data_IF_117371408409
#
_entry.id   IF_117371408409
#
_cell.length_a   1.000
_cell.length_b   1.000
_cell.length_c   1.000
_cell.angle_alpha   90.00
_cell.angle_beta   90.00
_cell.angle_gamma   90.00
#
_symmetry.space_group_name_H-M   'P 1'
#
loop_
_entity.id
_entity.type
_entity.pdbx_description
1 polymer ?
#
# COMPACT_ATOMS: atom_id res chain seq x y z
N UNK A 1 -0.64 -31.77 -7.20
CA UNK A 1 -1.30 -30.79 -8.07
C UNK A 1 -2.68 -30.25 -7.65
N UNK A 2 -2.62 -29.03 -7.42
CA UNK A 2 -4.05 -27.80 -7.27
C UNK A 2 -4.99 -28.51 -7.97
N UNK A 3 -5.92 -28.73 -7.86
CA UNK A 3 -7.43 -28.40 -8.97
C UNK A 3 -7.85 -27.17 -9.33
N UNK A 4 -8.10 -26.82 -11.00
CA UNK A 4 -8.51 -25.61 -10.89
C UNK A 4 -10.13 -25.90 -11.30
N UNK A 5 -11.11 -24.94 -11.08
CA UNK A 5 -12.33 -25.07 -11.02
C UNK A 5 -12.86 -23.95 -11.67
N UNK A 6 -14.28 -23.71 -12.06
CA UNK A 6 -15.21 -22.84 -12.29
C UNK A 6 -15.83 -23.03 -11.76
N UNK A 7 -16.17 -21.61 -10.90
CA UNK A 7 -17.39 -21.83 -10.36
C UNK A 7 -18.31 -20.36 -10.82
N UNK A 8 -19.86 -20.99 -10.94
CA UNK A 8 -20.58 -20.11 -11.67
C UNK A 8 -21.31 -18.91 -10.49
N UNK A 9 -21.42 -18.00 -11.13
CA UNK A 9 -21.79 -16.63 -9.81
C UNK A 9 -22.77 -15.65 -10.43
N UNK A 10 -22.99 -15.17 -9.77
CA UNK A 10 -24.05 -13.56 -9.99
C UNK A 10 -23.11 -12.42 -10.09
N UNK A 11 -23.71 -11.69 -11.55
CA UNK A 11 -22.93 -10.07 -11.26
C UNK A 11 -23.56 -9.40 -10.09
N UNK A 12 -22.91 -8.69 -10.07
CA UNK A 12 -22.78 -7.25 -8.95
C UNK A 12 -23.12 -6.26 -10.02
N UNK A 13 -23.80 -5.05 -9.66
CA UNK A 13 -23.83 -3.88 -10.37
C UNK A 13 -23.42 -2.85 -9.87
N UNK A 14 -22.84 -2.89 -8.53
CA UNK A 14 -22.12 -1.84 -7.89
C UNK A 14 -20.69 -2.00 -7.84
N UNK A 15 -19.99 -2.70 -8.22
CA UNK A 15 -18.29 -2.89 -8.40
C UNK A 15 -17.70 -2.10 -9.07
N UNK A 16 -18.09 -0.62 -9.16
CA UNK A 16 -17.68 0.13 -9.53
C UNK A 16 -16.13 0.61 -9.05
N UNK A 17 -14.80 0.77 -9.39
CA UNK A 17 -13.82 1.37 -8.90
C UNK A 17 -13.59 2.46 -9.19
N UNK A 18 -13.33 3.14 -7.79
CA UNK A 18 -13.14 4.83 -7.83
C UNK A 18 -11.73 4.91 -7.68
N UNK A 19 -11.66 6.15 -8.70
CA UNK A 19 -10.13 6.86 -8.70
C UNK A 19 -9.09 6.30 -7.56
N UNK A 20 -9.30 5.34 -6.08
CA UNK A 20 -8.85 4.59 -5.58
C UNK A 20 -8.97 3.56 -4.85
N UNK A 21 -9.54 2.81 -5.87
CA UNK A 21 -10.12 1.19 -5.75
C UNK A 21 -11.77 1.39 -5.58
N UNK A 22 -11.66 0.28 -5.53
CA UNK A 22 -13.49 -0.45 -4.64
C UNK A 22 -13.48 -0.19 -3.68
N UNK A 23 -14.00 0.38 -2.98
CA UNK A 23 -14.25 0.50 -1.42
C UNK A 23 -15.91 0.22 -0.84
N UNK A 24 -15.84 -0.46 0.32
CA UNK A 24 -17.36 -1.06 0.52
C UNK A 24 -17.01 -1.32 1.83
N UNK A 25 -18.00 -1.53 3.18
CA UNK A 25 -18.18 -2.44 4.31
C UNK A 25 -17.45 -3.67 4.21
N UNK A 26 -17.00 -4.10 4.94
CA UNK A 26 -16.45 -5.56 5.56
C UNK A 26 -17.14 -6.55 5.40
N UNK A 27 -18.70 -6.20 5.99
CA UNK A 27 -19.25 -6.87 5.87
C UNK A 27 -20.16 -7.05 3.92
N UNK A 28 -19.86 -6.22 3.61
CA UNK A 28 -20.04 -6.42 1.83
C UNK A 28 -19.55 -8.04 1.51
N UNK A 29 -18.07 -7.21 1.54
CA UNK A 29 -16.94 -8.65 1.05
C UNK A 29 -17.32 -9.97 1.57
N UNK A 30 -17.98 -10.12 2.76
CA UNK A 30 -18.22 -11.51 3.61
C UNK A 30 -19.28 -11.81 3.44
N UNK A 31 -20.34 -11.35 3.42
CA UNK A 31 -21.69 -11.65 3.60
C UNK A 31 -22.70 -11.63 1.97
N UNK A 32 -21.72 -11.07 0.99
CA UNK A 32 -22.12 -10.84 -0.62
C UNK A 32 -21.48 -12.32 -1.22
N UNK A 33 -22.39 -13.10 -1.78
CA UNK A 33 -21.02 -14.32 -2.37
C UNK A 33 -20.50 -14.21 -3.29
N UNK A 34 -19.44 -14.52 -3.31
CA UNK A 34 -18.50 -14.07 -4.57
C UNK A 34 -18.47 -13.37 -4.58
N UNK A 35 -18.73 -11.85 -3.60
CA UNK A 35 -18.40 -10.55 -4.18
C UNK A 35 -16.98 -9.86 -4.32
N UNK A 36 -15.67 -10.62 -3.45
CA UNK A 36 -14.39 -10.70 -3.77
C UNK A 36 -13.65 -11.24 -5.00
N UNK A 37 -14.39 -12.35 -5.22
CA UNK A 37 -13.66 -13.05 -5.82
C UNK A 37 -14.44 -12.67 -7.44
N UNK A 38 -15.35 -12.17 -7.62
CA UNK A 38 -15.87 -11.33 -8.59
C UNK A 38 -15.17 -10.52 -9.39
N UNK A 39 -14.83 -9.40 -8.03
CA UNK A 39 -14.46 -8.61 -8.60
C UNK A 39 -12.56 -8.68 -8.69
N UNK A 40 -12.03 -9.97 -8.06
CA UNK A 40 -10.82 -9.76 -9.00
C UNK A 40 -11.02 -10.85 -9.75
N UNK A 41 -11.74 -11.98 -9.97
CA UNK A 41 -11.87 -12.21 -11.21
C UNK A 41 -11.45 -10.86 -12.73
N UNK A 42 -12.18 -10.15 -12.36
CA UNK A 42 -12.58 -8.74 -13.35
C UNK A 42 -11.45 -7.82 -13.41
N UNK A 43 -10.60 -7.54 -12.84
CA UNK A 43 -9.33 -7.22 -12.62
C UNK A 43 -8.38 -7.90 -13.51
N UNK A 44 -8.41 -9.46 -13.33
CA UNK A 44 -7.22 -10.44 -13.80
C UNK A 44 -7.95 -10.46 -15.64
N UNK A 45 -9.44 -10.45 -15.38
CA UNK A 45 -10.05 -10.32 -17.31
C UNK A 45 -9.40 -9.49 -17.98
N UNK A 46 -8.78 -8.17 -17.32
CA UNK A 46 -8.40 -7.26 -18.09
C UNK A 46 -6.82 -7.51 -18.28
N UNK A 47 -6.31 -8.14 -17.83
CA UNK A 47 -4.96 -9.08 -18.54
C UNK A 47 -5.15 -9.75 -19.44
N UNK A 48 -4.70 -9.58 -20.84
CA UNK A 48 -4.71 -10.76 -22.22
C UNK A 48 -4.17 -12.06 -21.85
N UNK A 49 -5.09 -13.38 -22.01
CA UNK A 49 -4.32 -14.44 -22.03
C UNK A 49 -3.15 -14.86 -22.18
N UNK A 50 -2.51 -14.30 -23.32
CA UNK A 50 -1.36 -14.91 -23.97
C UNK A 50 -0.12 -14.04 -22.52
N UNK A 51 -0.58 -12.77 -22.28
CA UNK A 51 0.54 -12.42 -21.45
C UNK A 51 0.88 -13.27 -20.14
N UNK A 52 -0.31 -13.48 -19.50
CA UNK A 52 -0.49 -13.83 -17.74
C UNK A 52 0.82 -15.01 -17.43
N UNK A 53 1.16 -15.54 -18.28
CA UNK A 53 1.78 -17.16 -17.86
C UNK A 53 3.12 -16.33 -17.44
N UNK A 54 4.09 -15.36 -18.11
CA UNK A 54 4.89 -14.17 -18.02
C UNK A 54 5.11 -13.29 -17.25
N UNK A 55 3.34 -12.76 -16.75
CA UNK A 55 3.04 -11.84 -15.81
C UNK A 55 3.29 -12.04 -14.46
N UNK A 56 4.16 -10.65 -13.34
CA UNK A 56 3.88 -10.91 -12.23
C UNK A 56 3.08 -9.68 -11.74
N UNK A 57 2.49 -10.01 -10.71
CA UNK A 57 1.52 -8.71 -10.02
C UNK A 57 2.21 -9.11 -8.32
N UNK A 58 2.09 -7.61 -8.09
CA UNK A 58 2.37 -7.32 -6.53
C UNK A 58 1.34 -7.40 -5.71
N UNK A 59 1.15 -8.18 -4.82
CA UNK A 59 -0.10 -7.84 -3.77
C UNK A 59 0.47 -8.03 -2.74
N UNK A 60 -0.70 -6.86 -1.77
CA UNK A 60 0.10 -6.51 -0.13
C UNK A 60 -1.12 -5.32 0.17
N UNK A 61 -0.95 -5.07 1.53
CA UNK A 61 -1.97 -4.71 1.71
C UNK A 61 -1.90 -3.57 2.88
N UNK A 62 -2.48 -2.70 3.95
CA UNK A 62 -2.43 -2.34 4.90
C UNK A 62 -2.80 -3.00 6.17
N UNK A 63 -2.75 -4.38 6.50
CA UNK A 63 -2.79 -5.13 7.86
C UNK A 63 -4.47 -4.94 8.28
N UNK A 64 -5.42 -4.34 7.42
CA UNK A 64 -6.99 -4.26 8.00
C UNK A 64 -7.48 -5.83 8.14
N UNK A 65 -8.37 -5.80 8.71
CA UNK A 65 -9.13 -7.07 8.85
C UNK A 65 -9.70 -7.29 7.44
N UNK A 66 -9.85 -8.62 7.48
CA UNK A 66 -10.45 -8.89 6.10
C UNK A 66 -8.74 -9.32 5.29
N UNK A 67 -7.80 -8.70 5.56
CA UNK A 67 -6.74 -8.58 3.80
C UNK A 67 -6.61 -9.85 3.87
N UNK A 68 -6.04 -10.66 5.09
CA UNK A 68 -5.36 -12.45 4.80
C UNK A 68 -5.99 -13.14 3.97
N UNK A 69 -7.79 -13.13 4.24
CA UNK A 69 -8.30 -13.53 3.49
C UNK A 69 -8.72 -13.34 1.81
N UNK A 70 -8.20 -12.26 1.69
CA UNK A 70 -8.96 -11.63 0.00
C UNK A 70 -7.14 -11.86 -0.53
N UNK A 71 -6.19 -11.68 0.44
CA UNK A 71 -5.21 -12.12 -0.47
C UNK A 71 -4.88 -13.64 -0.72
N UNK A 72 -5.50 -14.15 -0.04
CA UNK A 72 -5.41 -16.12 -0.15
C UNK A 72 -6.58 -16.25 -1.72
N UNK A 73 -7.51 -15.21 -1.48
CA UNK A 73 -8.77 -15.36 -2.56
C UNK A 73 -7.87 -14.72 -3.89
N UNK A 74 -7.01 -13.70 -3.69
CA UNK A 74 -6.44 -13.70 -4.87
C UNK A 74 -5.33 -14.36 -5.29
N UNK A 75 -4.52 -15.20 -4.73
CA UNK A 75 -3.57 -16.51 -4.82
C UNK A 75 -4.02 -17.46 -5.72
N UNK A 76 -5.32 -17.86 -4.98
CA UNK A 76 -6.02 -18.93 -5.61
C UNK A 76 -6.60 -18.38 -7.29
N UNK A 77 -7.13 -17.24 -7.23
CA UNK A 77 -7.68 -16.93 -8.42
C UNK A 77 -7.05 -16.73 -9.36
N UNK A 78 -5.97 -15.75 -9.15
CA UNK A 78 -4.45 -15.85 -10.33
C UNK A 78 -3.68 -17.13 -10.83
N UNK A 79 -3.51 -18.25 -9.52
CA UNK A 79 -3.12 -19.14 -10.14
C UNK A 79 -4.17 -20.11 -10.86
N UNK A 80 -5.11 -19.99 -10.74
CA UNK A 80 -6.00 -20.29 -11.64
C UNK A 80 -6.36 -19.77 -13.36
N UNK A 81 -6.25 -18.42 -13.04
CA UNK A 81 -5.91 -17.81 -14.20
C UNK A 81 -5.11 -17.62 -15.17
N UNK A 82 -3.94 -18.44 -15.30
CA UNK A 82 -2.44 -18.57 -15.55
C UNK A 82 -1.79 -17.52 -15.44
N UNK A 83 -1.73 -16.42 -14.08
CA UNK A 83 -0.54 -15.36 -13.72
C UNK A 83 0.54 -16.29 -13.74
N UNK A 84 1.72 -16.32 -13.75
CA UNK A 84 3.39 -16.56 -13.57
C UNK A 84 3.79 -16.51 -12.21
N UNK A 85 3.26 -15.27 -11.63
CA UNK A 85 4.21 -14.80 -10.30
C UNK A 85 3.54 -14.05 -9.76
N UNK A 86 2.66 -14.02 -8.18
CA UNK A 86 2.61 -13.15 -7.35
C UNK A 86 3.99 -12.54 -6.60
N UNK A 87 4.09 -11.66 -6.46
CA UNK A 87 5.05 -10.91 -5.51
C UNK A 87 4.31 -10.43 -4.03
N UNK A 88 4.56 -11.28 -2.94
CA UNK A 88 3.39 -10.56 -1.50
C UNK A 88 4.51 -9.96 -0.49
N UNK A 89 4.42 -9.18 -0.24
CA UNK A 89 4.78 -9.26 0.89
C UNK A 89 4.48 -9.45 2.33
N UNK A 90 5.19 -9.83 3.03
CA UNK A 90 5.56 -10.87 3.99
C UNK A 90 3.98 -10.28 5.11
N UNK A 91 3.23 -11.61 5.78
CA UNK A 91 2.20 -11.52 6.64
C UNK A 91 0.90 -10.54 5.42
N UNK A 92 1.19 -10.45 4.40
CA UNK A 92 0.63 -9.53 3.68
C UNK A 92 0.65 -8.07 3.60
N UNK A 93 1.60 -7.26 4.21
CA UNK A 93 2.21 -6.16 4.62
C UNK A 93 2.81 -5.25 3.74
N UNK A 94 2.24 -4.65 2.72
CA UNK A 94 2.95 -3.57 1.99
C UNK A 94 2.43 -2.12 2.04
N UNK A 95 3.29 -1.06 2.03
CA UNK A 95 2.47 0.08 1.91
C UNK A 95 2.18 -0.22 0.33
N UNK A 96 1.47 1.12 -0.29
CA UNK A 96 1.14 1.60 -1.13
C UNK A 96 2.53 2.18 -1.83
N UNK A 97 3.21 2.66 -1.31
CA UNK A 97 4.32 3.25 -1.83
C UNK A 97 5.49 2.25 -1.88
N UNK A 98 5.29 1.11 -1.22
CA UNK A 98 6.32 -0.19 -0.95
C UNK A 98 5.61 -1.17 -2.57
N UNK A 99 4.55 -0.93 -3.21
CA UNK A 99 4.00 -1.93 -3.83
C UNK A 99 3.90 -1.20 -4.72
N UNK A 100 3.73 0.65 -5.38
CA UNK A 100 4.72 0.84 -6.79
C UNK A 100 6.20 0.72 -6.70
N UNK A 101 6.80 0.64 -5.79
CA UNK A 101 8.53 0.73 -5.76
C UNK A 101 8.58 -0.88 -6.47
N UNK A 102 7.89 -1.61 -5.91
CA UNK A 102 8.30 -3.27 -6.09
C UNK A 102 7.63 -3.53 -7.92
N UNK A 103 6.52 -2.91 -7.97
CA UNK A 103 6.29 -2.65 -9.62
C UNK A 103 7.03 -2.89 -10.56
N UNK A 104 7.89 -1.16 -10.26
CA UNK A 104 8.77 -0.78 -11.11
C UNK A 104 9.89 -1.62 -10.66
N UNK A 105 10.57 -1.64 -9.71
CA UNK A 105 11.70 -2.52 -9.75
C UNK A 105 11.92 -3.36 -10.59
N UNK A 106 10.56 -4.64 -10.22
CA UNK A 106 10.66 -5.94 -10.99
C UNK A 106 10.10 -6.13 -12.87
N UNK A 107 9.66 -4.66 -12.65
CA UNK A 107 8.62 -4.80 -14.15
C UNK A 107 7.58 -5.71 -13.94
N UNK A 108 6.50 -5.45 -13.13
CA UNK A 108 5.13 -6.34 -12.83
C UNK A 108 4.12 -5.83 -13.69
N UNK A 109 3.65 -6.50 -14.05
CA UNK A 109 2.26 -5.68 -15.02
C UNK A 109 1.13 -4.76 -14.17
N UNK A 110 1.39 -5.29 -12.54
CA UNK A 110 0.58 -4.26 -11.83
C UNK A 110 0.62 -4.43 -11.13
N UNK A 111 -0.08 -4.38 -9.95
CA UNK A 111 -0.64 -5.25 -8.20
C UNK A 111 -1.94 -4.73 -7.89
N UNK A 112 -2.63 -5.62 -6.94
CA UNK A 112 -3.74 -5.51 -6.42
C UNK A 112 -3.13 -5.06 -4.62
N UNK A 113 -3.61 -3.57 -4.22
CA UNK A 113 -3.37 -3.53 -3.12
C UNK A 113 -4.73 -3.52 -2.29
N UNK A 114 -4.63 -4.26 -1.06
CA UNK A 114 -5.50 -4.15 -0.06
C UNK A 114 -5.73 -3.25 0.89
N UNK A 115 -6.60 -2.47 0.58
CA UNK A 115 -6.65 -0.96 1.65
C UNK A 115 -7.94 0.05 0.99
N UNK A 116 -8.22 0.56 2.27
CA UNK A 116 -9.35 1.81 2.07
C UNK A 116 -8.69 3.02 2.28
N UNK A 117 -7.22 3.01 2.70
CA UNK A 117 -6.76 4.38 3.17
C UNK A 117 -7.06 4.51 4.72
N UNK A 118 -7.52 6.19 4.68
CA UNK A 118 -7.79 6.67 5.95
C UNK A 118 -8.74 5.74 6.32
N UNK A 119 -9.66 5.34 5.56
CA UNK A 119 -10.99 4.78 6.56
C UNK A 119 -10.73 3.22 7.51
N UNK A 120 -11.82 3.39 8.38
CA UNK A 120 -11.61 2.88 9.74
C UNK A 120 -11.26 1.65 9.12
N UNK A 121 -10.45 0.14 10.10
CA UNK A 121 -10.81 -1.04 9.80
C UNK A 121 -11.60 -1.92 10.40
N UNK A 122 -11.15 -3.18 11.07
CA UNK A 122 -12.01 -4.06 11.80
C UNK A 122 -13.18 -4.94 11.33
N UNK A 123 -13.60 -5.70 11.76
CA UNK A 123 -14.87 -6.18 11.29
C UNK A 123 -16.13 -5.55 11.01
N UNK A 124 -16.31 -4.13 11.34
CA UNK A 124 -17.54 -3.49 11.15
C UNK A 124 -16.95 -1.97 10.53
N UNK A 125 -15.75 -2.32 9.97
CA UNK A 125 -15.47 -1.01 9.09
C UNK A 125 -15.15 -1.13 7.71
N UNK A 126 -14.11 -0.18 6.85
CA UNK A 126 -14.62 0.14 5.39
C UNK A 126 -13.16 -1.12 4.38
N UNK A 127 -13.63 -2.04 3.86
CA UNK A 127 -12.11 -2.57 3.31
C UNK A 127 -12.62 -2.15 1.63
N UNK A 128 -11.07 -2.13 0.80
CA UNK A 128 -10.79 -1.97 -0.15
C UNK A 128 -9.99 -2.55 -0.96
N UNK A 129 -10.43 -2.62 -2.24
CA UNK A 129 -9.17 -3.47 -3.01
C UNK A 129 -8.93 -2.30 -4.39
N UNK A 130 -7.76 -1.67 -4.46
CA UNK A 130 -7.15 -0.98 -5.45
C UNK A 130 -6.27 -2.00 -6.13
N UNK A 131 -6.35 -1.42 -7.60
CA UNK A 131 -5.68 -1.44 -8.78
C UNK A 131 -4.70 -0.78 -9.33
N UNK A 132 -3.25 -1.13 -8.95
CA UNK A 132 -1.80 -0.27 -9.65
C UNK A 132 -1.90 -1.32 -11.21
N UNK A 133 -1.33 -0.57 -12.45
CA UNK A 133 -0.75 -0.71 -13.36
C UNK A 133 0.56 -0.77 -13.63
N UNK A 134 1.27 -1.51 -14.55
CA UNK A 134 2.57 -1.61 -15.21
C UNK A 134 3.87 -0.14 -14.47
N UNK A 135 3.16 1.03 -14.76
CA UNK A 135 3.88 2.24 -14.37
C UNK A 135 4.39 2.09 -12.53
N UNK A 136 3.49 1.42 -12.10
CA UNK A 136 3.17 1.86 -10.59
C UNK A 136 2.05 2.31 -9.85
N UNK A 137 1.36 3.26 -10.59
CA UNK A 137 0.25 4.26 -10.44
C UNK A 137 -0.61 3.62 -10.59
N UNK A 138 -2.32 4.27 -9.82
CA UNK A 138 -3.24 3.70 -9.98
C UNK A 138 -3.85 3.49 -11.34
N UNK A 139 -4.62 2.56 -11.83
CA UNK A 139 -5.05 1.90 -12.94
C UNK A 139 -6.27 3.31 -13.69
N UNK A 140 -6.06 3.82 -14.51
CA UNK A 140 -6.54 4.77 -15.07
C UNK A 140 -8.14 4.77 -15.46
N UNK A 141 -8.74 5.61 -15.90
CA UNK A 141 -10.48 5.44 -16.15
C UNK A 141 -10.92 4.51 -17.52
N UNK A 142 -10.02 4.29 -18.08
CA UNK A 142 -10.08 3.49 -19.40
C UNK A 142 -9.90 1.98 -18.40
N UNK A 143 -9.43 1.74 -17.61
CA UNK A 143 -8.65 0.39 -17.22
C UNK A 143 -9.92 0.09 -15.97
N UNK A 144 -10.43 1.30 -15.08
CA UNK A 144 -11.12 0.58 -14.38
C UNK A 144 -12.69 0.46 -14.47
N UNK A 145 -13.15 1.25 -15.85
CA UNK A 145 -14.37 1.38 -16.40
C UNK A 145 -14.39 -0.31 -17.36
N UNK A 146 -13.06 -0.77 -17.68
CA UNK A 146 -13.37 -2.01 -18.44
C UNK A 146 -13.79 -3.20 -17.12
N UNK A 147 -12.88 -2.67 -15.95
CA UNK A 147 -12.88 -4.14 -14.84
C UNK A 147 -14.47 -3.92 -14.58
N UNK A 148 -14.72 -2.44 -14.34
CA UNK A 148 -16.43 -2.74 -14.04
C UNK A 148 -18.03 -2.97 -15.14
N UNK A 149 -16.95 -2.95 -16.24
CA UNK A 149 -18.09 -3.69 -17.30
C UNK A 149 -18.22 -4.61 -17.43
N UNK A 150 -17.03 -5.61 -17.21
CA UNK A 150 -17.00 -7.28 -16.70
C UNK A 150 -17.20 -7.50 -15.59
N UNK A 151 -17.35 -6.70 -14.37
CA UNK A 151 -17.74 -6.73 -13.06
C UNK A 151 -19.54 -7.50 -13.06
N UNK A 152 -20.05 -6.57 -14.48
CA UNK A 152 -21.72 -6.09 -14.52
C UNK A 152 -21.81 -7.25 -14.90
N UNK A 153 -21.31 -8.26 -15.56
CA UNK A 153 -21.68 -9.14 -16.44
C UNK A 153 -20.99 -10.45 -16.69
N UNK A 154 -20.14 -10.69 -15.36
CA UNK A 154 -19.42 -11.84 -14.97
C UNK A 154 -20.59 -13.02 -14.46
N UNK A 155 -20.24 -14.30 -15.63
CA UNK A 155 -21.27 -15.91 -14.91
C UNK A 155 -20.48 -16.76 -14.32
N UNK A 156 -18.94 -16.69 -14.09
CA UNK A 156 -18.56 -16.88 -14.07
C UNK A 156 -16.64 -16.83 -13.49
N UNK A 157 -15.99 -17.95 -12.22
CA UNK A 157 -14.98 -17.44 -12.27
C UNK A 157 -13.98 -18.47 -11.76
N UNK A 158 -12.64 -18.42 -12.22
CA UNK A 158 -11.94 -19.82 -11.89
C UNK A 158 -10.91 -19.30 -10.63
N UNK A 159 -11.14 -20.67 -10.02
CA UNK A 159 -9.81 -20.61 -8.78
C UNK A 159 -9.35 -21.93 -8.29
N UNK A 160 -8.30 -21.95 -7.49
CA UNK A 160 -7.73 -23.33 -6.93
C UNK A 160 -8.70 -23.19 -5.60
N UNK A 161 -9.14 -24.00 -5.17
CA UNK A 161 -10.03 -23.77 -3.67
C UNK A 161 -9.08 -23.83 -2.68
N UNK A 162 -8.02 -25.84 -3.00
CA UNK A 162 -7.27 -26.02 -2.38
C UNK A 162 -5.75 -25.27 -2.35
N UNK A 163 -5.60 -24.02 -2.59
CA UNK A 163 -4.66 -23.49 -2.81
C UNK A 163 -3.86 -22.74 -1.75
N UNK A 164 -3.10 -22.85 -0.54
CA UNK A 164 -2.73 -22.46 0.48
C UNK A 164 -1.51 -21.68 0.30
N UNK A 165 -1.34 -20.61 0.60
CA UNK A 165 0.10 -20.12 0.85
C UNK A 165 0.61 -19.26 2.03
N UNK A 166 1.51 -19.87 2.67
CA UNK A 166 1.94 -19.20 3.93
C UNK A 166 2.50 -17.81 4.16
N UNK A 167 1.73 -16.86 4.35
CA UNK A 167 2.22 -15.53 4.10
C UNK A 167 3.35 -15.15 5.21
N UNK A 168 4.08 -15.60 6.20
CA UNK A 168 4.88 -15.49 7.37
C UNK A 168 6.67 -15.55 6.93
N UNK A 169 6.28 -16.76 6.13
CA UNK A 169 7.73 -17.44 5.43
C UNK A 169 8.49 -16.57 4.43
N UNK A 170 9.09 -15.86 4.38
CA UNK A 170 9.95 -15.27 3.46
C UNK A 170 10.87 -16.86 2.54
N UNK A 171 10.48 -16.33 0.96
CA UNK A 171 11.14 -16.64 -0.12
C UNK A 171 10.10 -17.48 -1.09
N UNK A 172 10.41 -18.64 -1.96
CA UNK A 172 9.89 -19.18 -3.02
C UNK A 172 8.82 -20.13 -2.90
N UNK A 173 7.49 -20.00 -3.03
CA UNK A 173 6.88 -21.11 -2.63
C UNK A 173 5.80 -21.46 -4.25
N UNK A 174 6.71 -22.72 -4.87
CA UNK A 174 5.80 -23.40 -5.91
C UNK A 174 4.44 -24.22 -6.03
N UNK A 175 3.54 -23.97 -6.60
CA UNK A 175 2.27 -25.04 -6.82
C UNK A 175 2.15 -25.57 -8.46
N UNK A 176 2.29 -26.61 -8.39
CA UNK A 176 2.18 -27.32 -9.45
C UNK A 176 0.19 -27.48 -9.82
N UNK A 177 -0.42 -26.93 -10.76
CA UNK A 177 -1.21 -26.82 -10.92
C UNK A 177 -1.51 -27.56 -12.25
N UNK A 178 -2.87 -28.60 -11.99
CA UNK A 178 -3.76 -29.35 -13.01
C UNK A 178 -3.80 -28.58 -14.34
N UNK A 179 -3.22 -29.76 -15.38
CA UNK A 179 -3.18 -29.03 -16.85
C UNK A 179 -2.47 -28.11 -17.03
N UNK A 180 -1.68 -27.56 -16.24
CA UNK A 180 -0.11 -26.18 -16.59
C UNK A 180 0.82 -27.15 -16.53
N UNK A 181 1.43 -26.69 -17.64
CA UNK A 181 3.06 -26.96 -17.91
C UNK A 181 3.79 -26.39 -16.85
N UNK A 182 3.70 -25.17 -16.65
CA UNK A 182 4.35 -24.24 -16.03
C UNK A 182 3.82 -24.52 -14.50
N UNK A 183 5.12 -24.05 -13.54
CA UNK A 183 4.52 -24.00 -12.06
C UNK A 183 3.94 -23.04 -11.81
N UNK A 184 2.40 -22.02 -10.74
CA UNK A 184 2.57 -20.95 -10.44
C UNK A 184 3.59 -20.63 -9.40
N UNK A 185 3.63 -19.49 -9.29
CA UNK A 185 4.95 -19.46 -8.07
C UNK A 185 4.66 -17.79 -7.39
N UNK A 186 4.37 -18.31 -6.29
CA UNK A 186 4.32 -17.34 -5.05
C UNK A 186 5.91 -17.06 -4.62
N UNK A 187 6.38 -15.45 -4.51
CA UNK A 187 7.72 -15.00 -3.56
C UNK A 187 7.37 -13.97 -2.81
N UNK A 188 7.19 -14.70 -1.41
CA UNK A 188 6.76 -13.94 -0.10
C UNK A 188 8.41 -12.98 0.18
N UNK A 189 8.06 -11.54 0.04
CA UNK A 189 9.72 -10.75 -0.07
C UNK A 189 9.42 -9.83 1.82
N UNK A 190 10.12 -9.27 2.04
CA UNK A 190 10.46 -8.38 3.13
C UNK A 190 9.52 -7.27 2.33
N UNK A 191 8.55 -6.60 3.85
CA UNK A 191 8.01 -5.59 3.58
C UNK A 191 8.82 -3.99 3.24
N UNK A 192 9.93 -4.46 3.60
CA UNK A 192 10.60 -2.85 3.70
C UNK A 192 12.07 -3.02 2.95
N UNK A 193 12.51 -3.85 2.77
CA UNK A 193 13.90 -3.99 2.16
C UNK A 193 13.60 -3.30 0.63
N UNK A 194 13.09 -3.54 -0.19
CA UNK A 194 13.03 -3.26 -1.53
C UNK A 194 12.83 -1.39 -1.59
N UNK A 195 11.34 -1.06 -1.13
CA UNK A 195 11.49 0.60 -0.61
C UNK A 195 12.74 1.18 -0.03
N UNK A 196 13.13 0.69 1.29
CA UNK A 196 14.16 1.18 2.10
C UNK A 196 15.42 1.27 1.44
N UNK A 197 15.51 0.49 0.26
CA UNK A 197 16.83 0.11 -0.90
C UNK A 197 16.69 1.76 -1.66
N UNK A 198 15.25 1.51 -2.00
CA UNK A 198 14.97 2.65 -2.96
C UNK A 198 14.97 4.16 -2.27
N UNK A 199 14.73 4.27 -1.23
CA UNK A 199 14.64 5.42 -0.16
C UNK A 199 16.08 5.99 0.07
N UNK A 200 17.42 4.74 0.26
CA UNK A 200 18.77 5.11 0.51
C UNK A 200 19.47 5.45 -0.59
N UNK A 201 18.60 5.63 -2.30
CA UNK A 201 19.30 5.99 -3.64
C UNK A 201 19.01 7.36 -3.55
N UNK A 202 17.59 7.93 -2.83
CA UNK A 202 16.94 9.17 -3.26
C UNK A 202 17.39 9.96 -2.04
N UNK A 203 17.99 9.54 -1.00
CA UNK A 203 18.19 10.24 0.12
C UNK A 203 19.66 10.34 0.83
N UNK A 204 20.58 11.27 1.46
CA UNK A 204 21.36 11.23 2.03
C UNK A 204 21.44 10.50 3.42
N UNK A 205 21.27 8.87 3.80
CA UNK A 205 20.88 8.11 4.91
C UNK A 205 22.16 8.47 6.06
N UNK A 206 23.45 8.86 5.69
CA UNK A 206 24.17 9.34 6.65
C UNK A 206 24.24 10.42 7.03
N UNK A 207 23.59 11.95 6.54
CA UNK A 207 22.88 13.21 7.14
C UNK A 207 22.09 13.02 7.84
N UNK A 208 20.93 12.23 7.16
CA UNK A 208 19.97 11.96 8.43
C UNK A 208 20.42 11.14 9.48
N UNK A 209 20.99 10.04 9.64
CA UNK A 209 21.47 9.33 10.71
C UNK A 209 22.25 10.30 11.33
N UNK A 210 23.29 11.23 11.15
CA UNK A 210 23.46 12.51 11.81
C UNK A 210 22.92 13.27 12.47
N UNK A 211 21.82 13.43 11.61
CA UNK A 211 20.61 14.15 12.29
C UNK A 211 19.73 13.94 13.83
N UNK A 212 19.44 12.68 13.32
CA UNK A 212 18.79 11.70 14.35
C UNK A 212 19.11 10.97 15.14
N UNK A 213 20.88 10.85 15.91
CA UNK A 213 21.53 10.69 16.50
C UNK A 213 22.54 11.68 17.38
N UNK A 214 22.96 11.05 18.55
CA UNK A 214 23.60 11.94 19.28
C UNK A 214 23.16 12.80 19.95
N UNK A 215 23.92 13.42 21.26
CA UNK A 215 23.69 14.09 22.25
C UNK A 215 22.72 15.32 21.39
N UNK A 216 22.94 15.84 20.39
CA UNK A 216 22.09 17.14 19.88
C UNK A 216 20.90 16.52 18.92
N UNK A 217 20.75 15.11 18.63
CA UNK A 217 19.66 14.74 17.80
C UNK A 217 18.60 15.97 17.76
N UNK A 218 18.01 15.55 16.60
CA UNK A 218 16.52 16.10 16.33
C UNK A 218 15.41 15.47 17.38
N UNK A 219 14.46 15.64 17.98
CA UNK A 219 14.15 15.14 18.96
C UNK A 219 12.50 14.83 17.68
N UNK A 220 12.25 13.62 17.24
CA UNK A 220 11.15 12.95 16.70
C UNK A 220 10.16 12.40 17.65
N UNK A 221 8.79 12.76 16.63
CA UNK A 221 7.76 11.63 16.74
C UNK A 221 7.00 11.53 16.11
N UNK A 222 6.92 9.84 15.41
CA UNK A 222 6.51 9.59 14.45
C UNK A 222 5.26 8.51 14.45
N UNK A 223 4.22 9.00 14.41
CA UNK A 223 3.18 8.13 14.44
C UNK A 223 2.37 7.08 13.51
N UNK A 224 2.34 5.82 12.80
CA UNK A 224 1.79 5.05 12.58
C UNK A 224 0.73 4.79 12.29
N UNK A 225 -0.11 5.66 13.23
CA UNK A 225 -1.60 5.13 13.59
C UNK A 225 -2.34 4.00 13.18
N UNK A 226 -1.67 2.66 14.18
CA UNK A 226 -1.20 1.32 13.57
C UNK A 226 -1.91 1.00 12.63
N UNK A 227 -0.93 1.24 11.46
CA UNK A 227 -1.47 1.07 10.28
C UNK A 227 -0.07 0.68 9.64
N UNK A 228 -0.05 0.29 8.16
CA UNK A 228 1.01 0.15 7.03
C UNK A 228 2.87 0.49 7.43
N UNK A 229 2.50 1.45 8.27
CA UNK A 229 3.72 2.63 8.28
C UNK A 229 4.72 2.17 9.18
N UNK A 230 3.94 1.44 9.93
CA UNK A 230 4.80 1.14 11.28
C UNK A 230 6.60 0.31 11.42
N UNK A 231 6.12 -0.80 10.76
CA UNK A 231 7.48 -1.09 10.36
C UNK A 231 8.67 -0.79 9.28
N UNK A 232 8.06 0.29 8.62
CA UNK A 232 9.05 1.13 7.75
C UNK A 232 9.43 1.88 8.73
N UNK A 233 8.74 2.73 9.51
CA UNK A 233 9.50 3.68 10.51
C UNK A 233 9.91 3.17 11.26
N UNK A 234 10.11 1.60 12.12
CA UNK A 234 10.95 1.10 12.80
C UNK A 234 12.52 0.37 12.02
N UNK A 235 12.27 -0.06 10.78
CA UNK A 235 13.01 -0.64 9.91
C UNK A 235 14.26 0.84 9.57
N UNK A 236 13.54 1.52 9.02
CA UNK A 236 14.66 2.55 8.84
C UNK A 236 14.59 4.06 9.38
N UNK A 237 13.99 4.55 9.96
CA UNK A 237 13.90 5.57 10.90
C UNK A 237 14.67 5.06 12.29
N UNK A 238 13.91 3.99 13.27
CA UNK A 238 14.96 3.84 14.43
C UNK A 238 16.50 2.56 14.03
N UNK A 239 15.91 2.08 13.44
CA UNK A 239 17.07 1.23 13.11
C UNK A 239 18.57 1.46 12.13
N UNK A 240 18.05 1.98 11.09
CA UNK A 240 18.99 2.24 9.96
C UNK A 240 19.50 3.24 10.35
N UNK A 241 18.52 4.57 10.61
CA UNK A 241 19.05 5.94 10.96
C UNK A 241 19.08 6.49 12.59
N UNK A 242 19.09 5.27 13.57
CA UNK A 242 19.25 5.82 14.73
C UNK A 242 18.65 6.72 15.51
N UNK A 243 17.06 6.73 14.91
CA UNK A 243 16.34 7.44 16.19
C UNK A 243 15.87 6.70 17.34
N UNK A 244 15.63 6.91 18.54
CA UNK A 244 15.20 6.59 19.51
C UNK A 244 14.01 5.51 19.15
N UNK A 245 13.54 4.09 20.29
CA UNK A 245 12.74 3.44 19.64
C UNK A 245 11.41 3.99 20.31
N UNK A 246 11.63 5.00 21.07
CA UNK A 246 10.38 6.00 21.36
C UNK A 246 9.87 6.91 20.85
N UNK A 247 10.86 7.33 19.56
CA UNK A 247 10.03 7.79 18.30
C UNK A 247 9.03 7.23 17.57
N UNK A 248 9.06 5.95 17.49
CA UNK A 248 8.10 4.97 16.81
C UNK A 248 6.45 5.16 17.73
N UNK A 249 5.90 5.89 17.66
CA UNK A 249 4.24 6.22 18.16
C UNK A 249 3.33 5.07 17.36
N UNK A 250 2.47 4.50 17.27
CA UNK A 250 1.59 3.30 17.24
C UNK A 250 2.38 2.10 16.02
N UNK A 251 3.30 2.18 16.09
CA UNK A 251 4.21 1.59 14.93
C UNK A 251 3.61 -0.17 14.71
N UNK A 252 2.53 -0.47 15.27
CA UNK A 252 2.42 -1.74 15.18
C UNK A 252 1.05 -2.04 14.21
N UNK A 253 1.51 -2.50 12.92
CA UNK A 253 -0.10 -3.00 12.22
C UNK A 253 -1.18 -3.82 13.61
N UNK A 254 -2.65 -3.24 13.40
CA UNK A 254 -3.34 -3.53 13.73
C UNK A 254 -4.72 -3.75 13.04
N UNK A 255 -5.50 -5.00 12.75
CA UNK A 255 -6.51 -4.82 11.72
C UNK A 255 -7.83 -4.15 12.02
N UNK A 256 -7.79 -3.33 12.91
CA UNK A 256 -8.92 -2.29 13.29
C UNK A 256 -8.35 -0.89 13.75
N UNK A 257 -6.79 -0.96 13.32
CA UNK A 257 -5.83 0.60 13.49
C UNK A 257 -6.11 1.00 15.00
N UNK A 258 -6.53 -0.05 15.99
CA UNK A 258 -6.54 0.45 17.39
C UNK A 258 -8.19 1.04 17.88
N UNK A 259 -8.58 0.85 16.73
CA UNK A 259 -10.65 1.31 16.68
C UNK A 259 -10.30 2.58 16.21
N UNK A 260 -9.34 3.61 15.34
CA UNK A 260 -9.38 4.87 15.63
C UNK A 260 -9.18 4.52 13.40
N UNK A 261 -9.93 5.94 13.29
CA UNK A 261 -9.58 6.44 11.83
C UNK A 261 -8.14 6.34 11.49
N UNK A 262 -7.40 6.01 10.52
CA UNK A 262 -6.00 5.91 10.37
C UNK A 262 -5.72 7.21 9.41
N UNK A 263 -6.02 8.43 9.87
CA UNK A 263 -6.52 9.77 9.10
C UNK A 263 -5.09 10.79 9.28
N UNK A 264 -4.44 11.34 8.86
CA UNK A 264 -3.51 12.08 9.40
C UNK A 264 -4.12 13.50 9.55
N UNK A 265 -4.38 14.44 10.30
CA UNK A 265 -4.80 15.25 10.75
C UNK A 265 -5.22 16.24 11.82
N UNK A 266 -5.33 17.32 12.11
CA UNK A 266 -5.53 17.27 13.44
C UNK A 266 -6.81 16.82 14.34
N UNK A 267 -7.75 16.42 14.03
CA UNK A 267 -8.68 15.53 14.68
C UNK A 267 -8.39 13.98 14.91
N UNK A 268 -7.78 13.02 14.25
CA UNK A 268 -7.87 11.94 14.11
C UNK A 268 -5.90 11.31 15.06
N UNK A 269 -5.65 12.54 14.49
CA UNK A 269 -3.94 12.49 15.19
C UNK A 269 -3.76 13.22 16.63
N UNK A 270 -5.01 13.62 17.22
CA UNK A 270 -4.88 14.52 18.27
C UNK A 270 -3.45 13.92 19.53
N UNK A 271 -3.64 13.07 19.39
CA UNK A 271 -2.68 12.42 20.58
C UNK A 271 -1.05 12.56 20.13
N UNK A 272 -0.90 12.98 18.65
CA UNK A 272 0.42 13.40 18.21
C UNK A 272 0.29 15.00 18.43
N UNK A 273 -0.87 15.45 17.93
CA UNK A 273 -0.70 16.97 18.23
C UNK A 273 -0.56 17.58 19.95
N UNK A 274 -1.19 16.82 20.90
CA UNK A 274 -1.03 16.86 22.41
C UNK A 274 0.59 16.83 23.06
N UNK A 275 1.30 15.60 21.91
CA UNK A 275 2.70 15.09 22.41
C UNK A 275 3.91 15.97 22.14
N UNK A 276 3.36 16.89 20.87
CA UNK A 276 4.01 17.97 19.89
C UNK A 276 3.83 18.97 20.84
N UNK A 277 2.91 19.83 21.53
CA UNK A 277 2.65 20.95 22.24
C UNK A 277 3.08 20.60 23.13
N UNK A 278 3.89 19.61 23.98
CA UNK A 278 4.79 19.31 25.00
C UNK A 278 5.68 20.31 25.24
N UNK A 279 6.33 20.54 23.88
CA UNK A 279 7.46 21.14 23.05
C UNK A 279 8.98 20.36 23.77
N UNK A 280 8.71 19.42 23.80
CA UNK A 280 9.74 18.40 23.97
C UNK A 280 10.48 17.78 23.09
N UNK A 281 9.61 17.91 21.76
CA UNK A 281 9.85 16.99 20.56
C UNK A 281 9.83 18.17 19.39
N UNK A 282 10.88 18.20 18.37
CA UNK A 282 11.16 19.46 17.33
C UNK A 282 10.22 19.11 15.75
N UNK A 283 10.24 17.65 15.82
CA UNK A 283 9.32 17.39 15.06
C UNK A 283 8.62 16.48 14.57
N UNK A 284 7.19 15.93 14.37
CA UNK A 284 5.83 15.50 14.58
C UNK A 284 5.84 14.73 13.02
N UNK A 285 5.40 13.37 12.48
CA UNK A 285 4.61 13.17 11.19
C UNK A 285 3.59 11.69 12.11
N UNK A 286 2.38 12.16 10.90
CA UNK A 286 1.83 11.41 11.27
C UNK A 286 1.47 10.42 9.95
N UNK A 287 1.04 9.24 9.63
CA UNK A 287 0.45 8.25 8.40
C UNK A 287 -0.29 8.20 7.99
N UNK A 288 -1.37 7.95 7.26
CA UNK A 288 -2.56 7.16 7.04
C UNK A 288 -2.26 5.88 6.81
N UNK A 289 -3.72 5.00 6.25
CA UNK A 289 -3.55 3.59 6.78
C UNK A 289 -2.41 2.30 5.45
N UNK A 290 -2.90 3.38 4.56
CA UNK A 290 -0.94 2.59 3.76
C UNK A 290 -0.22 3.43 3.25
N UNK A 291 -0.02 4.76 4.29
CA UNK A 291 0.87 5.65 4.00
C UNK A 291 1.41 6.11 3.21
N UNK A 292 0.35 6.64 2.14
CA UNK A 292 0.57 7.31 0.82
C UNK A 292 0.27 8.73 1.52
N UNK A 293 -0.54 8.99 2.50
CA UNK A 293 -0.55 10.28 3.39
C UNK A 293 0.15 10.74 4.26
N UNK A 294 0.62 12.04 4.57
CA UNK A 294 0.99 12.67 6.12
C UNK A 294 0.93 13.29 6.08
N UNK A 295 0.91 14.17 7.74
CA UNK A 295 0.88 15.65 8.25
C UNK A 295 2.38 15.63 8.96
N UNK A 296 2.70 16.94 8.93
CA UNK A 296 3.77 17.35 9.69
C UNK A 296 3.76 18.15 10.57
N UNK A 297 3.96 18.62 11.72
CA UNK A 297 4.21 19.08 12.76
C UNK A 297 5.25 19.86 13.12
N UNK A 298 5.86 20.76 12.86
CA UNK A 298 6.85 21.54 14.70
C UNK A 298 6.64 21.21 15.90
N UNK A 299 7.97 21.94 16.25
CA UNK A 299 7.81 22.19 17.71
C UNK A 299 6.21 22.48 18.25
N UNK A 300 6.23 22.65 19.52
CA UNK A 300 5.06 22.88 20.25
C UNK A 300 3.44 22.85 19.18
N UNK A 301 3.56 21.63 18.93
CA UNK A 301 2.50 20.95 17.63
C UNK A 301 2.01 22.47 16.15
N UNK A 302 3.37 23.21 15.96
CA UNK A 302 3.03 23.89 15.07
C UNK A 302 2.24 22.97 13.33
N UNK A 303 1.32 23.38 13.45
CA UNK A 303 0.92 23.15 11.91
C UNK A 303 1.16 23.27 10.70
N UNK A 304 2.23 22.40 9.96
CA UNK A 304 2.41 22.47 8.27
C UNK A 304 1.41 22.38 7.63
N UNK A 305 0.60 23.30 6.92
CA UNK A 305 -0.66 22.70 5.82
C UNK A 305 0.18 22.20 4.67
N UNK A 306 -0.59 20.91 4.16
CA UNK A 306 -0.36 20.30 3.38
C UNK A 306 0.19 21.04 1.60
N UNK A 307 -0.88 22.03 1.71
CA UNK A 307 -0.22 22.83 0.81
C UNK A 307 0.94 23.77 0.44
N UNK A 308 1.34 23.99 1.93
CA UNK A 308 2.94 24.74 2.43
C UNK A 308 4.32 24.03 2.12
N UNK A 309 3.56 22.48 2.97
CA UNK A 309 4.58 21.63 2.94
C UNK A 309 5.03 21.25 1.62
N UNK A 310 4.43 20.95 0.52
CA UNK A 310 4.95 20.98 -0.71
C UNK A 310 6.00 22.11 -1.03
N UNK A 311 5.45 23.25 -1.06
CA UNK A 311 5.82 24.51 -1.91
C UNK A 311 7.41 24.85 -0.96
N UNK A 312 7.45 24.30 0.63
CA UNK A 312 8.59 24.54 0.97
C UNK A 312 9.65 23.41 0.59
N UNK A 313 9.46 22.46 0.30
CA UNK A 313 9.73 21.12 -0.54
C UNK A 313 10.44 21.31 -1.58
N UNK A 314 9.37 22.05 -2.56
CA UNK A 314 10.30 22.98 -3.70
C UNK A 314 11.40 23.85 -3.80
N UNK A 315 10.90 24.92 -2.91
CA UNK A 315 11.95 25.75 -2.43
C UNK A 315 13.46 25.38 -2.19
N UNK A 316 13.79 23.69 -1.69
CA UNK A 316 14.76 23.39 -0.57
C UNK A 316 14.83 22.54 -2.00
N UNK A 317 14.54 22.00 -2.85
CA UNK A 317 14.15 20.58 -3.37
C UNK A 317 15.68 20.16 -3.74
N UNK A 318 16.74 21.14 -3.67
CA UNK A 318 17.87 20.44 -3.86
C UNK A 318 19.05 20.00 -2.89
N UNK A 319 18.28 20.39 -1.56
CA UNK A 319 18.52 19.41 -0.36
C UNK A 319 18.88 17.73 -0.63
N UNK A 320 18.18 17.11 -1.57
CA UNK A 320 17.84 15.84 -1.59
C UNK A 320 18.54 15.55 -2.91
N UNK A 321 19.23 14.29 -2.92
CA UNK A 321 21.03 14.04 -3.53
C UNK A 321 19.96 13.53 -5.25
N UNK A 322 18.88 12.80 -5.01
CA UNK A 322 18.00 12.36 -6.13
C UNK A 322 17.99 13.83 -7.43
N UNK A 323 17.12 15.03 -6.50
CA UNK A 323 17.27 16.14 -7.69
C UNK A 323 18.02 16.83 -8.02
N UNK A 324 19.45 16.76 -7.51
CA UNK A 324 20.62 17.33 -7.44
C UNK A 324 21.16 16.73 -8.51
N UNK A 325 20.86 15.10 -8.90
CA UNK A 325 21.32 14.29 -9.92
C UNK A 325 20.64 14.56 -11.46
N UNK A 326 19.40 14.37 -10.62
CA UNK A 326 17.96 14.55 -11.58
C UNK A 326 17.59 15.60 -12.33
N UNK A 327 17.93 17.02 -11.74
CA UNK A 327 17.45 18.21 -11.73
C UNK A 327 15.98 18.20 -11.65
N UNK A 328 14.84 19.27 -11.49
CA UNK A 328 13.55 19.52 -11.79
C UNK A 328 12.97 19.46 -12.77
N UNK A 329 12.16 18.83 -13.29
CA UNK A 329 11.66 18.96 -14.94
C UNK A 329 10.17 20.08 -14.46
N UNK A 330 9.29 20.19 -13.35
CA UNK A 330 8.23 20.55 -13.73
C UNK A 330 7.84 20.26 -12.17
N UNK A 331 6.64 21.21 -11.78
CA UNK A 331 6.22 21.14 -10.19
C UNK A 331 4.46 20.71 -10.54
N UNK A 332 3.75 20.23 -9.87
CA UNK A 332 2.07 19.71 -10.15
C UNK A 332 1.76 19.89 -8.87
N UNK A 333 0.35 20.47 -8.91
CA UNK A 333 -0.93 20.61 -7.48
C UNK A 333 -1.90 20.21 -8.40
N UNK A 334 -2.61 19.72 -7.23
CA UNK A 334 -4.36 19.48 -7.60
C UNK A 334 -4.79 20.60 -7.70
N UNK A 335 -6.04 21.35 -8.27
CA UNK A 335 -6.60 22.62 -8.37
C UNK A 335 -7.01 22.97 -6.78
N UNK A 336 -7.57 22.19 -6.28
CA UNK A 336 -7.95 22.85 -4.63
C UNK A 336 -6.71 22.86 -3.89
N UNK A 337 -5.65 22.19 -4.65
CA UNK A 337 -4.33 22.73 -3.37
C UNK A 337 -3.66 24.38 -3.15
N UNK A 338 -4.00 25.09 -2.50
CA UNK A 338 -3.17 26.31 -2.66
C UNK A 338 -2.26 26.80 -3.48
N UNK A 339 -2.13 27.71 -3.93
CA UNK A 339 -1.24 28.54 -4.62
C UNK A 339 0.37 28.57 -4.39
N UNK A 340 0.71 28.35 -3.31
CA UNK A 340 1.93 28.14 -2.71
C UNK A 340 3.06 27.67 -3.49
N UNK A 341 2.69 26.72 -3.84
CA UNK A 341 3.63 26.07 -5.07
C UNK A 341 3.91 26.92 -6.43
N UNK A 342 3.15 27.55 -6.72
CA UNK A 342 3.36 28.69 -7.46
C UNK A 342 4.24 29.32 -7.68
N UNK A 343 4.30 29.75 -6.49
CA UNK A 343 5.31 31.01 -5.91
C UNK A 343 6.55 30.82 -5.93
#
# INVERSE_FOLDING_TARGET
MVKIVTVKTKAYQDQKPGTSGLRKRVKVFQSSANYAENFIQSIISTVEPAHRQEATLVVGGDGRFYMKEAIQLIVRIAAANGIGRLVIGQNGILSTPAVSCIIRKIKAIGGIILTASHNPGGPNGDFGIKFNISNGGPAPEAITDKIFQISKTIEEYAICPDLKVDLGVLGKQQFDLENKFKPFTVEIVDSVEAYATMLRNIFDFNALKELLSGPNRLKIRIDAMHGVVGPYVKKILCEELGAPANSAVNCVPLEDFGGHHPDPNLTYAADLVETMKTGEHDFGAAFDGDGDRNMILGKHGFFVNPSDSVAVIAANIFSIPYFQQTGVRGFARSMPTSGALDR
#
